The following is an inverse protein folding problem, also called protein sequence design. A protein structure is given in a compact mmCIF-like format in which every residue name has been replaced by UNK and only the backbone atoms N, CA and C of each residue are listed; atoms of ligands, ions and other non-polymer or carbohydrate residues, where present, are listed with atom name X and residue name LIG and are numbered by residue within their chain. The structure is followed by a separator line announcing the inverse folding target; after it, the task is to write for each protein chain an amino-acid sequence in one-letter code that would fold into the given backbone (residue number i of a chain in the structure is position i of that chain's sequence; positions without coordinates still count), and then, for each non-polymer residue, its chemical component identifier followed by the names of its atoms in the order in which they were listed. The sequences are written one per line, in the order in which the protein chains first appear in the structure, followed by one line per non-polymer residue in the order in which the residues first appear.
data_IF_178812133777
#
_entry.id   IF_178812133777
#
_cell.length_a   1.000
_cell.length_b   1.000
_cell.length_c   1.000
_cell.angle_alpha   90.00
_cell.angle_beta   90.00
_cell.angle_gamma   90.00
#
_symmetry.space_group_name_H-M   'P 1'
#
loop_
_entity.id
_entity.type
_entity.pdbx_description
1 polymer ?
#
# COMPACT_ATOMS: atom_id res chain seq x y z
N UNK A 1 36.34 19.03 56.26
CA UNK A 1 35.18 19.12 56.29
C UNK A 1 34.56 18.03 55.17
N UNK A 2 35.48 17.22 54.46
CA UNK A 2 35.44 16.56 52.66
C UNK A 2 35.05 15.37 52.90
N UNK A 3 34.73 14.43 54.29
CA UNK A 3 34.38 13.33 54.05
C UNK A 3 33.22 12.85 53.80
N UNK A 4 32.01 14.02 54.75
CA UNK A 4 30.52 14.01 54.40
C UNK A 4 30.12 14.13 53.26
N UNK A 5 30.49 15.13 52.41
CA UNK A 5 30.14 15.59 50.99
C UNK A 5 30.47 14.08 50.27
N UNK A 6 30.94 13.70 50.37
CA UNK A 6 31.42 12.52 49.38
C UNK A 6 30.47 11.19 49.58
N UNK A 7 30.09 11.20 51.09
CA UNK A 7 29.42 9.92 51.40
C UNK A 7 28.23 10.70 51.04
N UNK A 8 27.54 11.63 50.90
CA UNK A 8 26.38 11.82 50.55
C UNK A 8 25.91 12.15 49.07
N UNK A 9 26.98 12.43 48.46
CA UNK A 9 27.30 12.17 46.89
C UNK A 9 27.12 11.13 46.09
N UNK A 10 28.20 10.16 46.75
CA UNK A 10 28.02 8.58 46.44
C UNK A 10 26.51 7.74 46.81
N UNK A 11 25.93 8.41 48.08
CA UNK A 11 24.44 8.12 48.14
C UNK A 11 23.39 8.16 47.31
N UNK A 12 23.08 9.32 46.59
CA UNK A 12 23.08 9.98 45.51
C UNK A 12 22.85 9.90 44.52
N UNK A 13 24.04 9.04 43.77
CA UNK A 13 24.42 8.55 42.61
C UNK A 13 23.71 7.05 42.72
N UNK A 14 23.98 6.11 44.02
CA UNK A 14 23.17 4.73 43.96
C UNK A 14 22.06 4.89 43.84
N UNK A 15 21.56 5.90 44.51
CA UNK A 15 19.59 6.09 44.85
C UNK A 15 19.19 6.27 42.62
N UNK A 16 19.96 7.28 42.34
CA UNK A 16 19.54 7.51 40.67
C UNK A 16 20.01 6.39 40.00
N UNK A 17 21.08 6.29 40.31
CA UNK A 17 21.23 4.36 39.63
C UNK A 17 20.05 3.19 39.33
N UNK A 18 19.42 2.97 40.61
CA UNK A 18 18.83 2.29 41.24
C UNK A 18 17.16 2.39 40.28
N UNK A 19 17.00 4.03 40.57
CA UNK A 19 15.48 4.28 40.41
C UNK A 19 15.88 4.55 38.31
N UNK A 20 16.89 4.67 37.47
CA UNK A 20 17.18 4.44 36.56
C UNK A 20 17.12 3.30 35.58
N UNK A 21 17.25 2.26 36.34
CA UNK A 21 17.46 0.87 36.24
C UNK A 21 15.60 0.42 36.53
N UNK A 22 14.80 0.72 37.80
CA UNK A 22 13.97 0.13 38.03
C UNK A 22 13.27 0.60 36.31
N UNK A 23 13.49 2.04 36.35
CA UNK A 23 12.47 2.57 35.30
C UNK A 23 12.73 1.82 33.48
N UNK A 24 13.99 1.58 33.50
CA UNK A 24 14.23 0.78 32.14
C UNK A 24 13.48 -0.59 32.11
N UNK A 25 13.57 -1.24 33.50
CA UNK A 25 13.06 -3.00 33.88
C UNK A 25 11.59 -2.62 33.27
N UNK A 26 10.69 -1.56 33.95
CA UNK A 26 9.86 -1.17 33.84
C UNK A 26 9.08 -0.82 32.71
N UNK A 27 9.75 -0.20 31.56
CA UNK A 27 9.55 -0.33 29.91
C UNK A 27 10.29 -1.54 29.28
N UNK A 28 10.92 -1.67 29.99
CA UNK A 28 10.96 -2.89 29.12
C UNK A 28 10.47 -4.38 28.89
N UNK A 29 9.38 -4.75 30.22
CA UNK A 29 8.77 -5.34 30.58
C UNK A 29 7.18 -4.98 29.74
N UNK A 30 6.75 -3.72 29.49
CA UNK A 30 6.08 -2.84 28.91
C UNK A 30 6.04 -3.23 27.29
N UNK A 31 7.00 -2.69 26.81
CA UNK A 31 7.81 -3.49 25.46
C UNK A 31 7.87 -4.35 25.50
N UNK A 32 8.09 -5.71 25.65
CA UNK A 32 7.65 -7.06 25.59
C UNK A 32 6.22 -7.89 25.42
N UNK A 33 5.50 -6.97 26.43
CA UNK A 33 4.11 -6.71 26.42
C UNK A 33 3.26 -6.41 25.31
N UNK A 34 4.10 -5.20 24.86
CA UNK A 34 3.37 -4.79 23.90
C UNK A 34 4.04 -5.64 22.11
N UNK A 35 5.08 -6.32 22.28
CA UNK A 35 5.53 -6.82 20.88
C UNK A 35 4.97 -8.51 20.87
N UNK A 36 4.61 -9.17 22.33
CA UNK A 36 4.04 -10.20 22.19
C UNK A 36 2.65 -10.11 21.64
N UNK A 37 1.56 -8.66 22.30
CA UNK A 37 0.36 -8.86 21.44
C UNK A 37 0.32 -8.51 19.60
N UNK A 38 1.24 -7.57 19.32
CA UNK A 38 1.51 -7.60 17.84
C UNK A 38 1.86 -8.70 17.51
N UNK A 39 2.44 -9.47 17.88
CA UNK A 39 3.33 -10.93 17.45
C UNK A 39 1.64 -11.85 16.99
N UNK A 40 0.77 -11.89 18.34
CA UNK A 40 -0.18 -12.58 18.07
C UNK A 40 -1.31 -11.93 17.07
N UNK A 41 -1.50 -10.64 17.23
CA UNK A 41 -2.36 -10.24 15.59
C UNK A 41 -1.42 -10.63 14.61
N UNK A 42 -0.43 -10.73 14.11
CA UNK A 42 0.21 -11.48 12.91
C UNK A 42 0.27 -12.83 12.84
N UNK A 43 0.18 -13.56 13.66
CA UNK A 43 -0.15 -14.93 13.63
C UNK A 43 -1.31 -15.64 13.65
N UNK A 44 -2.31 -14.44 14.06
CA UNK A 44 -3.91 -14.95 13.57
C UNK A 44 -4.30 -14.59 12.27
N UNK A 45 -3.30 -13.75 11.22
CA UNK A 45 -3.49 -12.58 10.20
C UNK A 45 -4.79 -11.60 10.61
N UNK A 46 -4.78 -11.30 11.77
CA UNK A 46 -5.73 -10.17 12.12
C UNK A 46 -5.34 -8.82 11.75
N UNK A 47 -4.77 -8.94 10.58
CA UNK A 47 -4.13 -7.24 9.78
C UNK A 47 -4.75 -6.19 10.41
N UNK A 48 -6.31 -6.02 10.76
CA UNK A 48 -6.88 -4.53 11.27
C UNK A 48 -6.08 -4.80 12.56
N UNK A 49 -5.65 -5.22 13.25
CA UNK A 49 -5.75 -5.64 14.56
C UNK A 49 -4.20 -5.04 14.82
N UNK A 50 -3.48 -5.62 13.91
CA UNK A 50 -1.90 -5.34 13.76
C UNK A 50 -1.26 -3.99 13.54
N UNK A 51 -2.03 -3.46 12.56
CA UNK A 51 -1.95 -1.59 12.27
C UNK A 51 -2.63 -0.87 13.09
N UNK A 52 -3.56 -1.52 14.13
CA UNK A 52 -3.93 -0.34 14.67
C UNK A 52 -3.47 -0.54 16.35
N UNK A 53 -2.81 -1.42 16.63
CA UNK A 53 -1.53 -1.72 17.54
C UNK A 53 -0.66 -1.39 17.30
N UNK A 54 0.36 -1.46 15.94
CA UNK A 54 1.40 -0.55 15.75
C UNK A 54 1.26 1.11 15.78
N UNK A 55 0.10 1.24 15.50
CA UNK A 55 -0.22 3.02 15.41
C UNK A 55 0.12 3.34 16.62
N UNK A 56 -0.94 2.16 17.71
CA UNK A 56 -0.95 2.90 19.03
C UNK A 56 1.00 3.24 19.60
N UNK A 57 1.55 2.55 19.51
CA UNK A 57 2.96 2.40 19.71
C UNK A 57 3.86 3.85 19.59
N UNK A 58 3.58 3.78 17.95
CA UNK A 58 4.30 4.98 17.23
C UNK A 58 3.55 6.57 17.78
N UNK A 59 2.39 6.64 18.07
CA UNK A 59 1.72 7.62 18.64
C UNK A 59 0.89 8.36 17.06
N UNK A 60 0.23 9.58 17.67
CA UNK A 60 -0.47 9.44 15.85
C UNK A 60 0.49 10.09 15.06
N UNK A 61 0.57 9.48 14.21
CA UNK A 61 1.48 9.54 12.78
C UNK A 61 1.61 10.96 12.80
N UNK A 62 2.16 11.71 12.32
CA UNK A 62 2.26 12.87 11.62
C UNK A 62 2.40 12.91 10.26
N UNK A 63 1.41 13.17 10.02
CA UNK A 63 1.69 13.21 8.70
C UNK A 63 1.81 14.17 7.71
N UNK A 64 2.87 14.17 7.86
CA UNK A 64 3.70 15.35 7.09
C UNK A 64 3.53 15.09 5.45
N UNK A 65 3.21 16.28 4.97
CA UNK A 65 3.22 16.59 3.98
C UNK A 65 4.65 15.80 2.96
N UNK A 66 5.03 15.18 2.68
CA UNK A 66 6.26 15.08 2.25
C UNK A 66 6.64 16.23 1.02
N UNK A 67 7.37 16.98 1.48
CA UNK A 67 7.75 18.25 0.51
C UNK A 67 8.49 17.71 -0.65
N UNK A 68 7.89 18.21 -1.74
CA UNK A 68 7.69 17.70 -2.92
C UNK A 68 8.82 19.03 -3.83
N UNK A 69 9.80 18.45 -4.84
CA UNK A 69 10.69 19.43 -5.81
C UNK A 69 9.82 19.95 -6.95
N UNK A 70 10.34 21.59 -7.13
CA UNK A 70 9.55 22.05 -8.33
C UNK A 70 9.81 21.12 -9.60
N UNK A 71 9.51 21.35 -10.37
CA UNK A 71 9.89 21.13 -11.82
C UNK A 71 11.10 21.04 -12.68
N UNK A 72 11.94 21.76 -12.29
CA UNK A 72 13.00 22.70 -12.33
C UNK A 72 13.91 21.98 -11.86
N UNK A 73 13.49 21.40 -9.92
CA UNK A 73 14.39 20.59 -9.09
C UNK A 73 14.97 21.76 -8.22
N UNK A 74 14.66 23.47 -8.66
CA UNK A 74 15.04 24.49 -7.65
C UNK A 74 14.80 24.92 -6.15
N UNK A 75 13.71 24.46 -6.27
CA UNK A 75 12.03 24.70 -5.22
C UNK A 75 11.42 23.70 -4.15
N UNK A 76 11.65 24.05 -2.64
CA UNK A 76 11.12 22.35 -1.99
C UNK A 76 9.40 23.32 -1.87
N UNK A 77 8.91 22.44 -2.31
CA UNK A 77 7.05 22.55 -2.33
C UNK A 77 7.01 21.67 -1.20
N UNK A 78 6.06 22.50 0.24
CA UNK A 78 5.58 22.24 1.32
C UNK A 78 4.49 22.09 1.75
N UNK A 79 3.68 23.30 0.75
CA UNK A 79 2.50 23.16 0.96
C UNK A 79 1.70 22.73 0.34
N UNK A 80 0.30 22.39 0.48
CA UNK A 80 -0.49 21.32 0.02
C UNK A 80 -1.08 21.78 -1.35
N UNK A 81 -1.48 22.90 -1.41
CA UNK A 81 -1.74 23.66 -2.65
C UNK A 81 -1.03 23.51 -3.94
N UNK A 82 0.34 23.87 -3.34
CA UNK A 82 1.22 23.81 -4.33
C UNK A 82 2.00 22.29 -4.56
N UNK A 83 2.05 21.40 -3.66
CA UNK A 83 2.33 20.19 -3.94
C UNK A 83 1.15 19.59 -5.10
N UNK A 84 -0.28 20.02 -4.81
CA UNK A 84 -1.12 19.45 -5.82
C UNK A 84 -1.03 20.09 -7.17
N UNK A 85 -0.62 21.01 -7.69
CA UNK A 85 -0.64 21.90 -8.37
C UNK A 85 0.28 21.09 -9.33
N UNK A 86 1.72 20.54 -8.64
CA UNK A 86 2.83 20.16 -9.04
C UNK A 86 2.97 18.59 -9.86
N UNK A 87 1.77 17.97 -8.56
CA UNK A 87 1.27 16.63 -9.04
C UNK A 87 0.41 16.67 -10.48
N UNK A 88 -0.70 17.57 -10.70
CA UNK A 88 -1.30 18.22 -11.75
C UNK A 88 -0.52 18.50 -13.18
N UNK A 89 0.07 18.84 -12.94
CA UNK A 89 1.73 19.27 -13.86
C UNK A 89 2.19 18.01 -14.42
N UNK A 90 2.79 17.43 -13.74
CA UNK A 90 3.46 16.18 -13.89
C UNK A 90 2.42 14.83 -14.78
N UNK A 91 1.11 15.26 -14.25
CA UNK A 91 0.51 13.82 -14.83
C UNK A 91 -0.27 14.55 -16.14
N UNK A 92 -0.47 15.70 -15.99
CA UNK A 92 -0.59 16.28 -17.39
C UNK A 92 0.60 16.30 -18.56
N UNK A 93 2.17 16.31 -18.23
CA UNK A 93 3.32 16.21 -18.85
C UNK A 93 3.02 14.44 -19.70
N UNK A 94 3.09 13.46 -18.42
CA UNK A 94 3.16 12.45 -18.62
C UNK A 94 1.89 11.98 -19.41
N UNK A 95 1.01 12.06 -19.25
CA UNK A 95 -0.02 11.32 -19.88
C UNK A 95 -0.93 12.37 -21.08
N UNK A 96 -0.44 13.50 -21.43
CA UNK A 96 -1.05 14.54 -22.17
C UNK A 96 -0.05 14.71 -23.46
N UNK A 97 0.99 13.93 -23.10
CA UNK A 97 2.31 14.13 -24.19
C UNK A 97 2.26 14.15 -25.67
N UNK A 98 2.05 14.77 -26.52
CA UNK A 98 1.58 14.90 -27.68
C UNK A 98 2.07 13.95 -28.18
N UNK A 99 1.95 12.46 -28.81
CA UNK A 99 2.50 11.36 -29.62
C UNK A 99 2.47 11.81 -30.84
N UNK A 100 3.63 12.61 -31.46
CA UNK A 100 3.95 12.42 -33.24
C UNK A 100 4.40 11.01 -33.59
N UNK A 101 3.98 10.13 -33.69
CA UNK A 101 3.86 8.53 -34.02
C UNK A 101 4.73 9.09 -35.79
N UNK A 102 6.20 8.77 -35.40
CA UNK A 102 7.01 8.98 -36.96
C UNK A 102 6.43 8.27 -37.73
N UNK A 103 5.70 8.60 -38.71
CA UNK A 103 5.70 7.30 -40.05
C UNK A 103 6.87 6.33 -40.60
N UNK A 104 7.93 7.00 -40.29
CA UNK A 104 9.14 6.54 -40.84
C UNK A 104 9.52 5.00 -39.84
N UNK A 105 8.56 4.99 -38.46
CA UNK A 105 8.54 4.01 -37.24
C UNK A 105 7.50 2.98 -37.70
N UNK A 106 6.03 3.70 -38.27
CA UNK A 106 5.23 2.76 -38.86
C UNK A 106 5.59 2.02 -40.15
N UNK A 107 6.14 2.68 -40.79
CA UNK A 107 6.60 2.03 -42.34
C UNK A 107 7.74 0.64 -41.93
N UNK A 108 8.55 0.84 -40.94
CA UNK A 108 9.29 0.02 -39.84
C UNK A 108 8.81 -1.30 -39.54
N UNK A 109 7.29 -1.46 -39.15
CA UNK A 109 6.74 -1.91 -38.25
C UNK A 109 6.31 -3.37 -38.72
N UNK A 110 6.62 -4.40 -38.69
CA UNK A 110 6.18 -5.32 -40.15
C UNK A 110 5.07 -5.77 -39.79
N UNK A 111 4.02 -5.69 -40.88
CA UNK A 111 2.58 -6.07 -40.78
C UNK A 111 2.59 -7.35 -40.66
N UNK A 112 1.60 -8.30 -39.76
CA UNK A 112 1.43 -9.21 -39.23
C UNK A 112 -0.15 -9.40 -39.99
N UNK A 113 -0.66 -10.34 -40.70
CA UNK A 113 -1.62 -10.70 -41.40
C UNK A 113 -2.74 -10.28 -40.68
N UNK A 114 -3.93 -9.93 -40.78
CA UNK A 114 -5.06 -9.65 -39.84
C UNK A 114 -5.36 -11.03 -39.21
N UNK A 115 -5.77 -11.17 -38.15
CA UNK A 115 -6.04 -12.01 -37.50
C UNK A 115 -7.43 -11.96 -37.06
N UNK A 116 -8.23 -12.58 -38.19
CA UNK A 116 -9.90 -13.10 -37.96
C UNK A 116 -10.09 -13.46 -36.92
N UNK A 117 -9.27 -14.27 -36.17
CA UNK A 117 -10.05 -15.19 -34.93
C UNK A 117 -10.66 -13.99 -34.16
N UNK A 118 -9.85 -12.99 -33.79
CA UNK A 118 -10.54 -12.13 -32.75
C UNK A 118 -11.65 -11.51 -33.09
N UNK A 119 -12.29 -11.82 -34.38
CA UNK A 119 -13.37 -11.47 -34.78
C UNK A 119 -14.52 -12.23 -34.53
N UNK A 120 -14.03 -13.60 -34.17
CA UNK A 120 -14.96 -14.94 -33.72
C UNK A 120 -15.63 -14.15 -32.21
N UNK A 121 -16.95 -14.36 -32.41
CA UNK A 121 -17.50 -14.60 -30.76
C UNK A 121 -16.70 -15.81 -30.32
N UNK A 122 -16.64 -15.38 -28.39
CA UNK A 122 -16.24 -16.65 -27.25
C UNK A 122 -16.91 -17.37 -27.82
N UNK A 123 -15.79 -18.73 -27.55
CA UNK A 123 -16.26 -20.03 -27.07
C UNK A 123 -16.80 -20.33 -25.81
N UNK A 124 -17.29 -21.46 -25.63
CA UNK A 124 -17.87 -21.95 -23.78
C UNK A 124 -16.50 -21.99 -23.28
N UNK A 125 -15.52 -22.83 -23.65
CA UNK A 125 -14.04 -23.01 -23.49
C UNK A 125 -13.22 -21.65 -23.01
N UNK A 126 -13.16 -20.94 -23.55
CA UNK A 126 -12.66 -19.10 -23.63
C UNK A 126 -13.21 -18.61 -22.16
N UNK A 127 -14.87 -18.58 -22.51
CA UNK A 127 -15.53 -17.84 -21.13
C UNK A 127 -15.53 -18.51 -20.13
N UNK A 128 -15.31 -19.77 -20.09
CA UNK A 128 -14.90 -21.12 -18.41
C UNK A 128 -13.87 -20.45 -17.82
N UNK A 129 -12.98 -20.47 -19.22
CA UNK A 129 -11.25 -20.13 -18.86
C UNK A 129 -11.35 -18.83 -18.49
N UNK A 130 -11.83 -17.48 -18.63
CA UNK A 130 -11.63 -16.32 -18.30
C UNK A 130 -12.46 -15.98 -16.80
N UNK A 131 -13.86 -16.52 -16.53
CA UNK A 131 -14.06 -16.56 -15.28
C UNK A 131 -13.33 -17.25 -14.37
N UNK A 132 -12.70 -18.80 -14.48
CA UNK A 132 -11.67 -19.55 -13.67
C UNK A 132 -10.33 -18.45 -13.60
N UNK A 133 -10.04 -17.92 -14.43
CA UNK A 133 -8.53 -16.80 -14.01
C UNK A 133 -9.13 -15.39 -13.20
N UNK A 134 -10.60 -15.30 -13.25
CA UNK A 134 -10.89 -14.15 -12.15
C UNK A 134 -10.21 -14.17 -10.99
N UNK A 135 -9.39 -12.79 -10.14
CA UNK A 135 -9.52 -12.82 -8.86
C UNK A 135 -10.30 -12.82 -8.29
N UNK A 136 -10.43 -13.78 -6.70
CA UNK A 136 -11.63 -13.94 -5.85
C UNK A 136 -11.19 -12.40 -4.52
N UNK A 137 -12.03 -11.84 -4.13
CA UNK A 137 -12.22 -11.20 -3.27
C UNK A 137 -12.28 -9.54 -3.48
N UNK A 138 -12.01 -9.31 -4.92
CA UNK A 138 -11.86 -8.36 -5.30
C UNK A 138 -13.01 -7.24 -5.15
N UNK A 139 -13.17 -5.77 -5.12
CA UNK A 139 -13.98 -4.72 -4.73
C UNK A 139 -15.20 -5.01 -5.96
N UNK A 140 -16.41 -5.07 -5.82
CA UNK A 140 -17.37 -5.33 -6.69
C UNK A 140 -17.27 -3.75 -7.71
N UNK A 141 -17.71 -3.88 -8.90
CA UNK A 141 -17.84 -2.75 -9.64
C UNK A 141 -19.16 -1.60 -9.25
N UNK A 142 -19.31 -0.83 -10.09
CA UNK A 142 -20.78 -0.25 -9.86
C UNK A 142 -21.91 -0.63 -10.13
N UNK A 143 -22.09 -2.25 -10.62
CA UNK A 143 -22.74 -3.04 -10.09
C UNK A 143 -22.55 -3.51 -9.80
N UNK A 144 -22.10 -3.43 -8.27
CA UNK A 144 -22.37 -4.16 -7.01
C UNK A 144 -21.79 -5.74 -7.02
N UNK A 145 -21.77 -6.41 -8.28
CA UNK A 145 -21.61 -8.15 -8.24
C UNK A 145 -19.71 -8.28 -8.34
N UNK A 146 -19.91 -9.09 -7.06
CA UNK A 146 -18.67 -9.54 -7.14
C UNK A 146 -18.25 -10.71 -7.74
N UNK A 147 -16.85 -10.72 -7.96
CA UNK A 147 -16.41 -12.06 -8.52
C UNK A 147 -16.61 -13.23 -8.34
N UNK A 148 -16.79 -13.36 -7.10
CA UNK A 148 -17.84 -15.41 -6.60
C UNK A 148 -18.73 -15.43 -7.26
N UNK A 149 -19.48 -14.30 -7.86
CA UNK A 149 -21.04 -14.96 -8.21
C UNK A 149 -20.83 -15.20 -9.86
N UNK A 150 -19.60 -15.38 -10.46
CA UNK A 150 -19.26 -15.52 -12.06
C UNK A 150 -18.65 -16.64 -11.71
N UNK A 151 -17.69 -16.72 -10.47
CA UNK A 151 -17.07 -18.10 -10.44
C UNK A 151 -17.58 -19.46 -9.81
N UNK A 152 -18.64 -19.08 -9.09
CA UNK A 152 -19.33 -20.14 -8.57
C UNK A 152 -21.16 -20.35 -9.08
N UNK A 153 -21.40 -19.62 -10.39
CA UNK A 153 -22.93 -19.19 -10.85
C UNK A 153 -22.91 -20.80 -11.73
N UNK A 154 -21.67 -21.45 -12.29
CA UNK A 154 -21.99 -23.22 -12.52
C UNK A 154 -22.07 -23.15 -14.34
N UNK A 155 -22.55 -23.90 -14.47
CA UNK A 155 -22.23 -24.21 -16.25
C UNK A 155 -23.19 -23.62 -16.93
N UNK A 156 -24.57 -23.12 -16.39
CA UNK A 156 -25.41 -22.64 -16.83
C UNK A 156 -25.04 -21.31 -16.66
N UNK A 157 -24.71 -20.30 -15.94
CA UNK A 157 -24.19 -19.18 -15.67
C UNK A 157 -22.69 -18.68 -17.51
N UNK A 158 -21.97 -19.48 -17.08
CA UNK A 158 -21.24 -19.73 -18.59
C UNK A 158 -21.84 -19.95 -19.83
N UNK A 159 -22.83 -20.39 -19.87
CA UNK A 159 -23.43 -20.72 -21.37
C UNK A 159 -24.41 -19.30 -21.65
N UNK A 160 -25.10 -18.89 -20.88
CA UNK A 160 -25.58 -17.66 -20.68
C UNK A 160 -24.52 -16.42 -20.82
N UNK A 161 -23.47 -16.62 -20.29
CA UNK A 161 -22.44 -15.54 -20.74
C UNK A 161 -21.63 -15.23 -21.91
N UNK A 162 -21.53 -16.82 -22.72
CA UNK A 162 -21.14 -16.78 -23.89
C UNK A 162 -21.86 -16.80 -24.65
N UNK A 163 -23.42 -16.39 -24.81
CA UNK A 163 -24.28 -16.17 -25.68
C UNK A 163 -24.42 -14.72 -25.44
N UNK A 164 -23.79 -13.73 -24.89
CA UNK A 164 -23.93 -12.14 -24.32
C UNK A 164 -23.26 -11.66 -25.56
N UNK A 165 -22.29 -12.56 -26.36
CA UNK A 165 -21.12 -11.63 -26.94
C UNK A 165 -21.64 -12.81 -28.21
#
# INVERSE_FOLDING_TARGET
MDLRTHTTEAAFFRCRRLVQQRLREMQDVWMIRKATKIQGYADRNEMKNLFKAIKAIYGPCIKGSAPLLSSDGTTLLTEKSQILKRWAEHFRNVLNCSSAISVAAIDRLPQVDTNNDLDLPPSLPETIRAVQHISSSKAPGSDAITPEVYKHGGPRLMAELTTLF
#
